data_IF_686136885061
#
_entry.id   IF_686136885061
#
_cell.length_a   1.000
_cell.length_b   1.000
_cell.length_c   1.000
_cell.angle_alpha   90.00
_cell.angle_beta   90.00
_cell.angle_gamma   90.00
#
_symmetry.space_group_name_H-M   'P 1'
#
loop_
_entity.id
_entity.type
_entity.pdbx_description
1 polymer ?
#
# COMPACT_ATOMS: atom_id res chain seq x y z
N UNK A 1 12.46 -27.57 5.91
CA UNK A 1 12.45 -27.21 7.34
C UNK A 1 11.24 -27.62 7.82
N UNK A 2 10.30 -28.35 7.47
CA UNK A 2 8.60 -28.28 8.07
C UNK A 2 7.82 -29.58 8.90
N UNK A 3 9.08 -30.68 9.12
CA UNK A 3 8.82 -31.75 9.87
C UNK A 3 8.71 -31.47 11.65
N UNK A 4 9.12 -30.51 11.99
CA UNK A 4 8.98 -30.16 13.70
C UNK A 4 7.66 -29.73 14.44
N UNK A 5 6.56 -29.34 13.08
CA UNK A 5 5.13 -28.31 13.86
C UNK A 5 4.15 -29.03 14.11
N UNK A 6 4.35 -30.81 13.09
CA UNK A 6 3.45 -31.60 13.13
C UNK A 6 3.49 -32.23 15.02
N UNK A 7 4.42 -32.06 15.46
CA UNK A 7 4.18 -33.04 16.79
C UNK A 7 2.91 -32.29 17.87
N UNK A 8 3.13 -31.59 17.73
CA UNK A 8 1.53 -30.53 19.03
C UNK A 8 0.35 -30.83 18.18
N UNK A 9 0.30 -30.69 16.96
CA UNK A 9 -0.96 -30.89 16.29
C UNK A 9 -1.62 -32.60 15.91
N UNK A 10 -0.54 -33.16 16.24
CA UNK A 10 -1.11 -34.70 15.89
C UNK A 10 -1.03 -35.24 17.77
N UNK A 11 -0.37 -34.76 18.31
CA UNK A 11 -0.78 -34.88 19.68
C UNK A 11 -2.40 -33.97 20.06
N UNK A 12 -2.34 -32.64 19.85
CA UNK A 12 -3.59 -32.28 20.11
C UNK A 12 -5.27 -33.39 19.44
N UNK A 13 -4.62 -33.47 18.14
CA UNK A 13 -5.40 -34.43 17.15
C UNK A 13 -5.66 -35.62 18.57
N UNK A 14 -4.66 -36.73 19.01
CA UNK A 14 -4.56 -37.94 19.60
C UNK A 14 -5.43 -37.43 21.02
N UNK A 15 -5.70 -36.24 21.65
CA UNK A 15 -6.25 -35.72 22.77
C UNK A 15 -7.63 -35.67 22.20
N UNK A 16 -7.99 -34.64 21.55
CA UNK A 16 -9.13 -34.86 20.77
C UNK A 16 -9.71 -36.32 20.88
N UNK A 17 -8.99 -36.92 20.16
CA UNK A 17 -10.13 -38.56 19.90
C UNK A 17 -9.94 -39.41 21.13
N UNK A 18 -9.37 -38.91 22.13
CA UNK A 18 -9.05 -39.51 23.52
C UNK A 18 -9.97 -39.04 24.28
N UNK A 19 -10.18 -37.60 24.28
CA UNK A 19 -11.72 -37.13 25.24
C UNK A 19 -13.01 -37.53 24.37
N UNK A 20 -13.16 -37.54 22.77
CA UNK A 20 -14.03 -38.09 21.91
C UNK A 20 -14.38 -39.58 22.23
N UNK A 21 -13.44 -40.27 22.29
CA UNK A 21 -13.57 -41.81 22.74
C UNK A 21 -14.46 -42.02 24.41
N UNK A 22 -13.40 -41.53 25.29
CA UNK A 22 -14.22 -41.06 26.72
C UNK A 22 -15.85 -40.86 26.89
N UNK A 23 -15.83 -39.66 26.43
CA UNK A 23 -17.29 -38.86 26.43
C UNK A 23 -17.95 -40.30 25.91
N UNK A 24 -17.69 -40.85 24.23
CA UNK A 24 -18.40 -41.66 23.60
C UNK A 24 -18.56 -43.13 25.08
N UNK A 25 -17.71 -43.54 25.41
CA UNK A 25 -17.42 -44.84 26.35
C UNK A 25 -18.48 -44.70 27.67
N UNK A 26 -18.32 -43.06 27.80
CA UNK A 26 -19.03 -42.54 29.53
C UNK A 26 -20.46 -42.43 28.84
N UNK A 27 -21.03 -41.94 28.08
CA UNK A 27 -22.61 -41.65 27.45
C UNK A 27 -22.99 -42.94 26.70
N UNK A 28 -22.33 -42.99 25.86
CA UNK A 28 -23.13 -44.95 25.80
C UNK A 28 -23.51 -45.88 26.24
N UNK A 29 -23.35 -46.08 27.86
CA UNK A 29 -23.79 -46.75 28.74
C UNK A 29 -24.69 -46.57 29.37
N UNK A 30 -25.41 -45.70 28.61
CA UNK A 30 -27.05 -44.99 29.13
C UNK A 30 -28.28 -46.21 29.22
N UNK A 31 -28.24 -47.42 28.21
CA UNK A 31 -29.45 -48.10 27.54
C UNK A 31 -29.32 -49.14 28.17
N UNK A 32 -29.53 -49.88 29.40
CA UNK A 32 -29.82 -50.75 30.48
C UNK A 32 -30.51 -51.00 31.61
N UNK A 33 -31.53 -51.07 31.97
CA UNK A 33 -31.65 -51.25 33.51
C UNK A 33 -31.53 -52.58 33.94
N UNK A 34 -30.15 -53.21 34.28
CA UNK A 34 -30.53 -54.20 35.47
C UNK A 34 -29.40 -54.31 36.35
N UNK A 35 -30.23 -53.93 37.36
CA UNK A 35 -29.83 -53.69 38.78
C UNK A 35 -29.14 -54.97 39.69
N UNK A 36 -28.09 -55.16 39.75
CA UNK A 36 -27.67 -56.08 40.99
C UNK A 36 -26.11 -55.87 40.62
N UNK A 37 -25.62 -56.90 39.46
CA UNK A 37 -24.49 -57.42 39.78
C UNK A 37 -23.74 -56.93 38.59
N UNK A 38 -23.67 -55.66 38.13
CA UNK A 38 -22.99 -54.84 36.98
C UNK A 38 -22.87 -53.16 38.01
N UNK A 39 -22.78 -53.52 39.10
CA UNK A 39 -22.32 -52.18 39.75
C UNK A 39 -20.89 -51.96 40.23
N UNK A 40 -20.68 -53.28 40.63
CA UNK A 40 -19.01 -53.43 40.98
C UNK A 40 -18.23 -53.13 39.46
N UNK A 41 -18.49 -53.77 38.63
CA UNK A 41 -17.77 -53.38 36.95
C UNK A 41 -18.30 -51.72 36.55
N UNK A 42 -18.82 -51.51 37.09
CA UNK A 42 -18.59 -49.84 36.83
C UNK A 42 -18.02 -49.03 37.89
N UNK A 43 -18.02 -49.39 39.05
CA UNK A 43 -16.98 -48.49 39.67
C UNK A 43 -15.75 -48.91 39.48
N UNK A 44 -15.43 -49.73 38.84
CA UNK A 44 -13.56 -49.76 38.41
C UNK A 44 -13.94 -48.69 37.36
N UNK A 45 -14.76 -48.83 36.53
CA UNK A 45 -14.64 -47.86 35.25
C UNK A 45 -14.65 -46.18 35.49
N UNK A 46 -15.77 -45.97 36.42
CA UNK A 46 -15.51 -44.78 37.31
C UNK A 46 -14.02 -44.15 37.86
N UNK A 47 -13.68 -44.88 38.41
CA UNK A 47 -12.89 -45.01 39.26
C UNK A 47 -11.38 -44.26 38.56
N UNK A 48 -10.86 -46.09 37.44
CA UNK A 48 -10.05 -45.58 36.00
C UNK A 48 -10.21 -44.30 35.58
N UNK A 49 -11.78 -44.02 35.40
CA UNK A 49 -11.79 -42.69 34.41
C UNK A 49 -10.98 -41.57 35.17
N UNK A 50 -11.74 -41.14 36.83
CA UNK A 50 -11.11 -40.16 37.36
C UNK A 50 -9.69 -40.58 37.23
N UNK A 51 -8.82 -41.36 37.81
CA UNK A 51 -7.80 -41.13 37.66
C UNK A 51 -6.87 -41.07 36.60
N UNK A 52 -7.52 -41.60 35.48
CA UNK A 52 -7.03 -40.91 34.29
C UNK A 52 -7.26 -39.14 33.46
N UNK A 53 -8.19 -38.38 34.11
CA UNK A 53 -8.60 -37.84 33.93
C UNK A 53 -7.48 -36.67 34.93
N UNK A 54 -7.28 -36.84 35.64
CA UNK A 54 -6.10 -36.03 36.87
C UNK A 54 -4.92 -36.25 36.40
N UNK A 55 -4.34 -37.65 35.52
CA UNK A 55 -3.21 -37.40 35.20
C UNK A 55 -3.22 -36.87 33.92
N UNK A 56 -4.32 -36.80 32.65
CA UNK A 56 -4.38 -36.14 31.59
C UNK A 56 -4.33 -34.23 32.07
N UNK A 57 -4.84 -34.17 33.17
CA UNK A 57 -4.85 -32.97 33.32
C UNK A 57 -4.04 -32.05 33.49
N UNK A 58 -2.81 -32.89 34.28
CA UNK A 58 -1.41 -32.58 34.45
C UNK A 58 -0.78 -32.52 33.09
N UNK A 59 -1.16 -32.98 32.34
CA UNK A 59 -0.23 -33.68 31.32
C UNK A 59 -0.82 -32.46 30.11
N UNK A 60 -1.92 -31.91 30.13
CA UNK A 60 -2.59 -30.48 29.26
C UNK A 60 -1.97 -29.25 30.43
N UNK A 61 -1.55 -29.70 31.19
CA UNK A 61 -0.44 -28.08 31.91
C UNK A 61 0.38 -27.86 31.38
N UNK A 62 1.61 -29.12 31.47
CA UNK A 62 2.53 -29.49 30.33
C UNK A 62 3.01 -28.46 29.32
N UNK A 63 1.74 -29.52 28.40
CA UNK A 63 1.68 -29.23 27.07
C UNK A 63 1.15 -28.13 27.12
N UNK A 64 0.71 -27.09 27.90
CA UNK A 64 0.53 -26.03 27.38
C UNK A 64 1.71 -24.82 27.82
N UNK A 65 2.28 -25.01 29.01
CA UNK A 65 3.44 -24.55 29.31
C UNK A 65 4.70 -24.51 28.35
N UNK A 66 4.64 -25.93 27.45
CA UNK A 66 5.73 -26.06 26.73
C UNK A 66 5.22 -25.22 25.59
N UNK A 67 3.90 -25.09 25.09
CA UNK A 67 3.51 -24.51 23.72
C UNK A 67 3.43 -22.88 24.16
N UNK A 68 3.29 -22.54 25.28
CA UNK A 68 4.02 -21.24 25.14
C UNK A 68 5.18 -20.62 25.56
N UNK A 69 5.99 -22.00 25.91
CA UNK A 69 7.70 -21.59 25.61
C UNK A 69 7.89 -21.55 24.18
N UNK A 70 7.54 -22.35 23.25
CA UNK A 70 7.74 -22.73 21.89
C UNK A 70 7.51 -21.29 21.10
N UNK A 71 6.16 -20.36 21.37
CA UNK A 71 5.07 -19.47 20.57
C UNK A 71 6.38 -18.30 21.46
N UNK A 72 7.03 -18.32 22.25
CA UNK A 72 7.94 -17.18 22.45
C UNK A 72 9.07 -17.07 22.20
N UNK A 73 9.78 -18.30 22.26
CA UNK A 73 11.28 -18.52 21.19
C UNK A 73 10.54 -18.13 19.94
N UNK A 74 9.46 -18.49 19.08
CA UNK A 74 8.96 -18.42 17.66
C UNK A 74 8.83 -16.62 17.74
N UNK A 75 8.28 -15.97 18.56
CA UNK A 75 8.96 -15.09 18.27
C UNK A 75 9.55 -14.12 18.23
N UNK A 76 10.18 -14.61 19.18
CA UNK A 76 11.92 -13.74 19.44
C UNK A 76 13.03 -14.38 18.32
N UNK A 77 12.56 -15.09 17.70
CA UNK A 77 13.29 -15.45 16.42
C UNK A 77 13.10 -14.67 15.62
N UNK A 78 11.62 -14.36 15.18
CA UNK A 78 10.98 -13.61 14.22
C UNK A 78 11.47 -12.32 14.28
N UNK A 79 11.36 -11.66 15.86
CA UNK A 79 11.78 -10.46 15.99
C UNK A 79 12.96 -9.89 15.49
N UNK A 80 14.00 -10.58 15.94
CA UNK A 80 15.52 -10.71 15.83
C UNK A 80 15.82 -10.45 14.19
N UNK A 81 15.00 -11.29 13.26
CA UNK A 81 15.33 -11.15 12.15
C UNK A 81 14.50 -10.06 11.29
N UNK A 82 13.21 -9.83 11.75
CA UNK A 82 12.69 -8.46 11.33
C UNK A 82 13.05 -6.94 11.97
N UNK A 83 13.96 -7.57 12.99
CA UNK A 83 15.15 -5.57 13.47
C UNK A 83 16.30 -5.52 12.53
N UNK A 84 16.22 -6.32 11.33
CA UNK A 84 17.20 -6.26 10.52
C UNK A 84 16.20 -5.20 9.34
N UNK A 85 15.01 -5.16 9.36
CA UNK A 85 14.15 -4.81 7.90
C UNK A 85 13.02 -4.10 8.42
N UNK A 86 13.81 -2.50 8.96
CA UNK A 86 12.99 -1.57 8.75
C UNK A 86 11.25 -1.43 7.96
N UNK A 87 11.11 -2.02 6.96
CA UNK A 87 10.01 -1.82 6.13
C UNK A 87 9.07 -2.47 7.12
N UNK A 88 8.92 -3.64 8.08
CA UNK A 88 7.96 -4.10 8.49
C UNK A 88 8.13 -4.01 10.08
N UNK A 89 6.92 -3.63 10.70
CA UNK A 89 6.81 -3.54 12.16
C UNK A 89 6.20 -5.10 12.68
N UNK A 90 7.29 -5.30 13.62
CA UNK A 90 7.23 -6.70 14.65
C UNK A 90 6.63 -6.27 15.42
N UNK A 91 5.49 -5.24 15.89
CA UNK A 91 4.47 -4.66 16.76
C UNK A 91 2.99 -5.23 16.13
N UNK A 92 1.74 -5.63 16.95
CA UNK A 92 0.63 -5.81 16.64
C UNK A 92 0.25 -4.29 16.01
N UNK A 93 -0.59 -4.88 14.94
CA UNK A 93 -1.71 -3.95 14.55
C UNK A 93 -2.22 -2.85 15.51
N UNK A 94 -2.09 -1.51 15.26
CA UNK A 94 -2.03 -0.73 16.42
C UNK A 94 -0.98 -0.19 17.38
N UNK A 95 -0.18 -0.90 17.89
CA UNK A 95 1.00 0.01 18.54
C UNK A 95 2.08 -0.12 17.61
N UNK A 96 1.65 -0.14 16.45
CA UNK A 96 2.95 0.47 15.24
C UNK A 96 3.59 1.89 15.69
N UNK A 97 2.80 2.57 16.38
CA UNK A 97 3.57 4.05 16.77
C UNK A 97 4.50 4.15 17.59
N UNK A 98 4.28 3.12 18.88
CA UNK A 98 5.68 2.55 19.70
C UNK A 98 6.38 2.15 19.21
N UNK A 99 7.15 1.93 17.79
CA UNK A 99 7.86 1.23 17.05
C UNK A 99 8.57 3.07 16.43
N UNK A 100 9.45 3.62 17.54
CA UNK A 100 9.80 4.71 16.91
C UNK A 100 10.99 4.56 15.61
N UNK A 101 11.63 3.28 15.41
CA UNK A 101 12.57 2.92 14.09
C UNK A 101 11.31 3.03 12.73
N UNK A 102 10.19 2.59 13.10
CA UNK A 102 9.13 2.64 11.85
C UNK A 102 8.80 4.00 11.63
N UNK A 103 8.61 4.15 12.60
CA UNK A 103 8.01 6.21 12.26
C UNK A 103 9.41 6.87 11.77
N UNK A 104 10.41 6.63 12.15
CA UNK A 104 11.16 7.46 11.44
C UNK A 104 11.18 7.20 9.94
N UNK A 105 11.23 5.65 9.77
CA UNK A 105 11.02 5.07 8.09
C UNK A 105 9.97 5.86 7.55
N UNK A 106 8.44 5.72 7.84
CA UNK A 106 7.64 6.34 7.66
C UNK A 106 7.93 7.77 7.24
N UNK A 107 8.03 8.57 7.94
CA UNK A 107 8.57 9.94 7.60
C UNK A 107 9.57 9.97 6.96
N UNK A 108 10.21 9.68 6.61
CA UNK A 108 11.16 9.50 5.50
C UNK A 108 10.93 9.48 4.05
N UNK A 109 9.76 7.82 4.25
CA UNK A 109 8.79 7.64 2.47
C UNK A 109 8.17 9.23 2.40
N UNK A 110 7.59 9.89 3.13
CA UNK A 110 6.41 10.95 3.15
C UNK A 110 7.37 11.92 2.35
N UNK A 111 8.60 12.41 3.36
CA UNK A 111 9.57 13.29 2.67
C UNK A 111 9.85 13.13 1.36
N UNK A 112 10.11 11.77 0.52
CA UNK A 112 11.19 10.90 -0.51
C UNK A 112 9.74 11.50 -1.53
N UNK A 113 8.34 10.96 -0.93
CA UNK A 113 7.18 10.93 -2.02
C UNK A 113 6.63 12.63 -1.90
N UNK A 114 7.07 13.53 -0.96
CA UNK A 114 6.85 14.94 -1.51
C UNK A 114 8.18 15.96 -1.92
N UNK A 115 9.07 15.41 -2.26
CA UNK A 115 10.43 15.65 -2.82
C UNK A 115 10.74 15.22 -4.42
N UNK A 116 10.11 13.92 -4.44
CA UNK A 116 10.68 13.05 -5.70
C UNK A 116 9.21 13.06 -6.56
N UNK A 117 8.40 13.43 -6.18
CA UNK A 117 7.38 12.73 -7.02
C UNK A 117 7.33 12.76 -8.63
N UNK A 118 7.45 11.63 -8.78
CA UNK A 118 7.19 11.78 -10.05
C UNK A 118 6.55 12.29 -11.12
N UNK A 119 5.24 12.48 -11.10
CA UNK A 119 4.78 13.07 -12.16
C UNK A 119 4.75 14.87 -12.05
N UNK A 120 5.17 15.02 -10.66
CA UNK A 120 5.79 16.59 -10.97
C UNK A 120 7.08 16.70 -11.48
N UNK A 121 8.18 15.77 -11.27
CA UNK A 121 9.60 15.77 -12.38
C UNK A 121 9.21 15.49 -13.54
N UNK A 122 8.37 14.82 -13.82
CA UNK A 122 7.73 14.43 -15.53
C UNK A 122 7.04 16.42 -16.05
N UNK A 123 6.37 16.25 -15.67
CA UNK A 123 5.53 18.12 -14.94
C UNK A 123 6.80 18.71 -15.45
N UNK A 124 7.61 18.75 -14.70
CA UNK A 124 9.20 19.94 -15.19
C UNK A 124 9.79 19.66 -16.02
N UNK A 125 10.09 18.75 -16.58
CA UNK A 125 10.85 18.25 -17.37
C UNK A 125 10.04 18.57 -18.91
N UNK A 126 9.05 18.36 -19.02
CA UNK A 126 7.98 18.44 -20.29
C UNK A 126 7.85 20.06 -20.43
N UNK A 127 8.01 21.21 -19.12
CA UNK A 127 7.70 22.06 -19.10
C UNK A 127 9.39 22.68 -19.42
N UNK A 128 11.15 22.42 -18.98
CA UNK A 128 11.54 22.66 -19.45
C UNK A 128 12.27 22.29 -21.14
N UNK A 129 11.50 21.13 -21.54
CA UNK A 129 11.64 20.73 -22.57
C UNK A 129 11.18 21.51 -24.01
N UNK A 130 9.69 21.89 -23.49
CA UNK A 130 9.09 23.22 -24.17
C UNK A 130 9.86 24.20 -24.23
N UNK A 131 10.52 24.56 -23.04
CA UNK A 131 10.55 26.15 -23.54
C UNK A 131 12.56 26.22 -24.14
N UNK A 132 12.78 24.93 -24.23
CA UNK A 132 14.17 25.23 -24.58
C UNK A 132 13.34 25.28 -26.50
N UNK A 133 12.54 24.25 -26.46
CA UNK A 133 12.33 24.35 -27.98
C UNK A 133 12.15 25.77 -28.30
N UNK A 134 11.40 26.23 -27.60
CA UNK A 134 11.13 27.78 -27.78
C UNK A 134 11.82 29.05 -27.94
N UNK A 135 13.01 28.55 -27.17
CA UNK A 135 14.22 29.37 -27.57
C UNK A 135 15.30 28.66 -28.64
N UNK A 136 15.22 27.60 -28.60
CA UNK A 136 15.61 27.22 -30.17
C UNK A 136 15.35 27.96 -31.39
N UNK A 137 13.77 27.93 -31.05
CA UNK A 137 12.83 28.61 -32.54
C UNK A 137 12.99 30.04 -32.58
N UNK A 138 13.52 30.29 -31.82
CA UNK A 138 13.56 31.90 -31.62
C UNK A 138 14.60 32.49 -32.40
N UNK A 139 15.96 31.28 -31.87
CA UNK A 139 17.48 31.61 -32.46
C UNK A 139 17.24 30.91 -33.89
N UNK A 140 17.15 30.56 -34.35
CA UNK A 140 16.47 30.08 -35.56
C UNK A 140 15.57 30.78 -36.75
N UNK A 141 15.62 32.03 -36.39
CA UNK A 141 14.70 32.72 -36.88
C UNK A 141 14.90 34.01 -37.19
N UNK A 142 16.35 34.45 -36.51
CA UNK A 142 17.41 35.39 -36.63
C UNK A 142 18.84 35.19 -37.02
N UNK A 143 19.10 34.23 -36.80
CA UNK A 143 20.38 33.94 -37.49
C UNK A 143 20.26 33.03 -39.40
N UNK A 144 19.73 33.75 -39.87
CA UNK A 144 19.63 33.50 -40.94
C UNK A 144 20.17 34.66 -42.70
N UNK A 145 21.34 35.23 -41.83
CA UNK A 145 22.09 36.05 -42.56
C UNK A 145 23.67 35.59 -42.37
N UNK A 146 24.15 35.08 -43.15
CA UNK A 146 25.40 34.82 -43.97
C UNK A 146 26.64 33.98 -42.60
N UNK A 147 27.01 33.69 -43.79
CA UNK A 147 28.41 33.17 -43.98
C UNK A 147 28.76 32.04 -43.01
N UNK A 148 29.09 30.71 -44.25
CA UNK A 148 30.26 29.52 -44.24
C UNK A 148 30.81 29.38 -43.45
N UNK A 149 30.75 27.88 -42.41
CA UNK A 149 31.94 27.15 -42.93
C UNK A 149 31.55 25.64 -42.29
N UNK A 150 32.14 24.88 -42.18
CA UNK A 150 31.77 23.49 -41.85
C UNK A 150 31.18 22.14 -42.20
N UNK A 151 30.67 22.15 -43.09
CA UNK A 151 30.66 20.08 -44.03
C UNK A 151 30.33 19.53 -42.90
N UNK A 152 29.51 18.58 -43.14
CA UNK A 152 29.51 17.05 -42.52
C UNK A 152 28.00 16.87 -42.18
N UNK A 153 27.46 16.10 -43.62
CA UNK A 153 26.41 14.87 -44.11
C UNK A 153 25.38 15.71 -44.60
N UNK A 154 24.95 16.00 -45.53
CA UNK A 154 23.99 16.19 -45.62
C UNK A 154 23.97 15.60 -47.34
N UNK A 155 23.03 14.65 -47.60
CA UNK A 155 22.60 13.61 -49.06
C UNK A 155 22.06 12.57 -48.53
N UNK A 156 20.56 11.87 -48.05
CA UNK A 156 20.05 11.52 -49.20
C UNK A 156 17.81 11.76 -48.46
N UNK A 157 18.32 11.76 -47.06
CA UNK A 157 16.25 11.67 -46.51
C UNK A 157 15.64 13.23 -46.27
N UNK A 158 16.40 14.54 -46.45
CA UNK A 158 16.48 15.50 -46.35
C UNK A 158 14.86 16.15 -46.93
N UNK A 159 15.31 15.77 -48.64
CA UNK A 159 14.37 16.53 -48.97
C UNK A 159 13.21 15.69 -49.91
N UNK A 160 12.87 14.30 -49.26
CA UNK A 160 11.65 13.77 -49.26
C UNK A 160 10.61 14.21 -48.08
N UNK A 161 11.45 14.28 -46.77
CA UNK A 161 10.82 14.78 -45.48
C UNK A 161 10.56 16.00 -45.71
N UNK A 162 11.47 16.89 -46.05
CA UNK A 162 11.11 18.25 -46.67
C UNK A 162 9.56 18.78 -47.54
N UNK A 163 9.40 17.53 -48.42
CA UNK A 163 8.40 17.83 -49.13
C UNK A 163 7.05 16.98 -48.08
N UNK A 164 7.21 15.98 -47.81
CA UNK A 164 6.42 15.66 -47.15
C UNK A 164 6.07 16.75 -45.65
N UNK A 165 6.72 17.31 -45.51
CA UNK A 165 6.32 18.26 -44.07
C UNK A 165 5.54 19.05 -44.47
N UNK A 166 5.67 19.75 -46.34
CA UNK A 166 5.41 20.94 -46.77
C UNK A 166 3.80 20.52 -46.94
N UNK A 167 3.74 19.10 -47.80
CA UNK A 167 2.26 18.77 -47.46
C UNK A 167 1.27 18.76 -46.59
N UNK A 168 2.11 18.20 -45.18
CA UNK A 168 1.24 18.13 -44.12
C UNK A 168 1.62 19.07 -43.46
N UNK A 169 1.38 20.53 -43.93
CA UNK A 169 1.81 21.98 -42.66
C UNK A 169 0.35 21.19 -41.81
N UNK A 170 0.36 20.59 -40.68
CA UNK A 170 -1.27 21.34 -39.84
C UNK A 170 -1.76 22.47 -40.13
N UNK A 171 -2.64 22.75 -39.99
CA UNK A 171 -2.93 24.23 -39.80
C UNK A 171 -2.84 25.16 -38.63
N UNK A 172 -2.20 25.73 -39.13
CA UNK A 172 -1.64 26.82 -37.85
C UNK A 172 -2.87 27.30 -36.65
N UNK A 173 -3.73 26.31 -36.53
CA UNK A 173 -4.27 26.34 -35.47
C UNK A 173 -3.82 27.14 -33.73
N UNK A 174 -3.91 28.12 -33.36
CA UNK A 174 -3.38 28.52 -32.41
C UNK A 174 -3.61 27.48 -31.32
N UNK A 175 -2.32 27.25 -30.79
CA UNK A 175 -2.26 26.29 -29.52
C UNK A 175 -3.61 26.66 -28.11
N UNK A 176 -3.96 27.70 -28.45
CA UNK A 176 -5.22 28.18 -27.30
C UNK A 176 -6.33 27.15 -27.81
N UNK A 177 -6.67 27.15 -29.35
CA UNK A 177 -7.98 26.55 -29.37
C UNK A 177 -8.25 25.03 -29.32
N UNK A 178 -6.69 24.16 -29.78
CA UNK A 178 -6.24 22.97 -29.19
C UNK A 178 -6.12 22.59 -27.65
N UNK A 179 -5.99 23.66 -27.00
CA UNK A 179 -5.83 23.38 -25.28
C UNK A 179 -7.37 23.55 -25.05
N UNK A 180 -8.07 24.60 -25.61
CA UNK A 180 -9.40 24.71 -25.25
C UNK A 180 -10.12 23.88 -25.63
N UNK A 181 -10.12 22.87 -26.84
CA UNK A 181 -10.81 21.50 -27.44
C UNK A 181 -9.85 20.36 -26.11
N UNK A 182 -8.95 20.35 -25.86
CA UNK A 182 -8.38 19.11 -25.32
C UNK A 182 -8.70 18.96 -23.59
N UNK A 183 -9.35 20.49 -23.05
CA UNK A 183 -10.03 20.84 -21.95
C UNK A 183 -11.08 20.69 -21.76
N UNK A 184 -12.00 20.38 -22.97
CA UNK A 184 -13.49 20.32 -22.91
C UNK A 184 -13.85 19.10 -22.88
N UNK A 185 -13.09 18.14 -24.08
CA UNK A 185 -12.61 16.84 -24.11
C UNK A 185 -12.18 15.98 -22.49
N UNK A 186 -11.27 16.64 -21.80
CA UNK A 186 -11.40 16.11 -20.74
C UNK A 186 -12.31 15.83 -19.69
N UNK A 187 -13.02 17.48 -19.81
CA UNK A 187 -14.40 17.64 -18.86
C UNK A 187 -15.20 16.49 -18.96
N UNK A 188 -15.73 16.46 -20.32
CA UNK A 188 -16.88 16.17 -20.84
C UNK A 188 -16.48 14.33 -20.56
N UNK A 189 -14.87 13.97 -20.16
CA UNK A 189 -15.16 12.23 -19.63
C UNK A 189 -14.46 12.27 -18.21
N UNK A 190 -14.74 13.44 -17.64
CA UNK A 190 -14.05 13.81 -16.33
C UNK A 190 -15.25 14.24 -15.67
N UNK A 191 -16.30 14.27 -15.31
CA UNK A 191 -17.29 14.56 -14.88
C UNK A 191 -16.85 15.32 -13.30
N UNK A 192 -16.73 14.31 -12.76
CA UNK A 192 -16.32 14.52 -11.33
C UNK A 192 -15.10 16.13 -11.27
N UNK A 193 -14.23 16.18 -11.98
CA UNK A 193 -13.22 17.33 -12.14
C UNK A 193 -14.02 18.79 -12.14
N UNK A 194 -14.91 18.42 -13.13
CA UNK A 194 -15.75 20.00 -13.02
C UNK A 194 -16.31 20.52 -12.10
N UNK A 195 -16.83 19.57 -11.12
CA UNK A 195 -17.31 20.53 -9.49
C UNK A 195 -16.09 20.80 -9.08
N UNK A 196 -14.71 20.30 -8.67
CA UNK A 196 -13.31 20.68 -8.07
C UNK A 196 -13.01 21.61 -8.47
N UNK A 197 -13.29 21.91 -10.01
CA UNK A 197 -12.25 23.08 -10.84
C UNK A 197 -13.67 23.99 -10.81
N UNK A 198 -14.81 24.33 -10.65
CA UNK A 198 -15.64 25.54 -10.32
C UNK A 198 -15.34 25.68 -9.10
N UNK A 199 -15.25 24.96 -8.10
CA UNK A 199 -15.10 24.99 -6.37
C UNK A 199 -13.35 26.24 -6.36
N UNK A 200 -12.30 25.49 -7.20
CA UNK A 200 -11.23 26.14 -6.86
C UNK A 200 -11.55 27.34 -7.69
N UNK A 201 -11.94 27.78 -8.87
CA UNK A 201 -12.43 28.98 -9.38
C UNK A 201 -12.99 29.92 -8.54
N UNK A 202 -13.92 29.76 -7.73
CA UNK A 202 -14.34 29.88 -6.91
C UNK A 202 -13.74 30.60 -5.88
N UNK A 203 -12.89 29.82 -4.85
CA UNK A 203 -12.18 30.13 -4.20
C UNK A 203 -11.13 30.91 -4.28
N UNK A 204 -10.30 30.88 -5.77
CA UNK A 204 -9.86 32.59 -6.11
C UNK A 204 -10.20 33.47 -6.52
N UNK A 205 -11.35 33.42 -6.91
CA UNK A 205 -12.00 34.68 -6.94
C UNK A 205 -12.54 35.46 -5.21
N UNK A 206 -12.31 34.41 -4.14
CA UNK A 206 -13.06 35.07 -3.06
C UNK A 206 -11.74 35.26 -2.08
N UNK A 207 -10.45 34.52 -2.70
CA UNK A 207 -9.39 35.18 -2.11
C UNK A 207 -8.95 36.63 -2.64
N UNK A 208 -9.05 36.55 -4.24
CA UNK A 208 -8.34 37.91 -4.36
C UNK A 208 -9.33 39.12 -4.34
N UNK A 209 -10.35 38.77 -4.14
CA UNK A 209 -11.55 39.92 -3.55
C UNK A 209 -11.10 40.45 -2.05
N UNK A 210 -10.81 39.74 -1.17
CA UNK A 210 -10.15 39.40 0.14
C UNK A 210 -8.84 40.00 0.04
N UNK A 211 -7.97 40.03 -0.62
CA UNK A 211 -6.74 41.08 -0.70
C UNK A 211 -7.22 42.13 -1.21
N UNK A 212 -8.08 42.97 -2.35
CA UNK A 212 -8.24 43.63 -2.45
C UNK A 212 -9.34 44.68 -1.16
N UNK A 213 -9.75 44.30 -0.41
CA UNK A 213 -10.71 44.95 0.18
C UNK A 213 -9.66 44.81 1.72
N UNK A 214 -8.81 43.97 2.15
CA UNK A 214 -7.56 44.08 2.77
C UNK A 214 -6.80 45.23 2.40
N UNK A 215 -6.37 45.87 0.89
CA UNK A 215 -5.50 46.73 0.71
C UNK A 215 -6.38 48.42 0.70
N UNK A 216 -7.78 48.32 0.60
CA UNK A 216 -8.25 49.64 0.76
C UNK A 216 -8.82 49.88 2.02
N UNK A 217 -8.81 48.79 3.10
CA UNK A 217 -8.88 49.26 4.61
C UNK A 217 -7.42 49.91 5.14
N UNK A 218 -6.76 50.11 4.64
CA UNK A 218 -5.36 50.24 4.98
C UNK A 218 -4.78 51.96 4.90
N UNK A 219 -5.86 52.55 3.58
CA UNK A 219 -5.87 53.57 2.97
C UNK A 219 -7.06 54.90 4.27
N UNK A 220 -6.66 54.88 5.02
CA UNK A 220 -7.46 56.00 6.12
C UNK A 220 -6.64 57.02 6.00
N UNK A 221 -6.58 58.07 5.51
CA UNK A 221 -5.83 59.48 6.01
C UNK A 221 -5.89 59.87 7.18
N UNK A 222 -4.81 59.72 8.37
CA UNK A 222 -5.12 60.82 9.32
C UNK A 222 -4.57 62.03 8.86
#
# INVERSE_FOLDING_TARGET
YECHFRPPICLAICLWLYQLFLTYYVFRDRDFPNITITVDNRQYFIRFYSIMSYFFFFYNILLGLFSCIMRILKGMILGVIFISRIDRTSLMQGFQTWDKAFVAYLGFIHILVAHNHPVMLMFCQLLINSNKDRQYGTVGREGKEDTNSIRGVKGLDSGFFKHLARVFRPPHMSHQAINRWFLAFTLLRNPSLVKYRRRCAREAKKCSVSIEDANYGSVTPI
#
